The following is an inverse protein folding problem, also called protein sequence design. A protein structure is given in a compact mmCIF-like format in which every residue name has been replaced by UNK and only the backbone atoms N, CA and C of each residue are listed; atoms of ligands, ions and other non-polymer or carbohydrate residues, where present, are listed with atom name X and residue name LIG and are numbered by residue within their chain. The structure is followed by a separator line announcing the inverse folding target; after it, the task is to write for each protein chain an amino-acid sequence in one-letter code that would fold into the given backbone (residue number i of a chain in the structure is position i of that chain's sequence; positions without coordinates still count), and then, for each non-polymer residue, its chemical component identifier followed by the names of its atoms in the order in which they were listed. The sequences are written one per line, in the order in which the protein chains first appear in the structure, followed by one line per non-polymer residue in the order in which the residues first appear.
data_IF_502434142285
#
_entry.id   IF_502434142285
#
_cell.length_a   1.000
_cell.length_b   1.000
_cell.length_c   1.000
_cell.angle_alpha   90.00
_cell.angle_beta   90.00
_cell.angle_gamma   90.00
#
_symmetry.space_group_name_H-M   'P 1'
#
loop_
_entity.id
_entity.type
_entity.pdbx_description
1 polymer ?
#
# COMPACT_ATOMS: atom_id res chain seq x y z
N UNK A 1 -11.32 -11.28 17.38
CA UNK A 1 -12.78 -11.71 17.28
C UNK A 1 -12.83 -11.93 15.74
N UNK A 2 -12.64 -10.87 14.78
CA UNK A 2 -13.01 -10.65 13.60
C UNK A 2 -12.08 -10.92 12.60
N UNK A 3 -10.51 -11.23 12.92
CA UNK A 3 -9.52 -12.07 11.79
C UNK A 3 -9.95 -13.42 11.83
N UNK A 4 -9.89 -14.06 12.49
CA UNK A 4 -10.88 -15.40 12.74
C UNK A 4 -11.64 -15.94 12.17
N UNK A 5 -12.30 -15.09 11.60
CA UNK A 5 -13.91 -15.14 11.01
C UNK A 5 -13.75 -14.85 9.41
N UNK A 6 -12.71 -16.58 9.18
CA UNK A 6 -12.38 -15.94 7.67
C UNK A 6 -13.59 -15.10 7.09
N UNK A 7 -13.10 -14.47 6.03
CA UNK A 7 -14.62 -13.79 5.04
C UNK A 7 -14.40 -15.06 4.25
N UNK A 8 -15.64 -15.72 4.02
CA UNK A 8 -16.03 -16.60 2.73
C UNK A 8 -16.04 -15.83 1.86
N UNK A 9 -15.24 -16.04 0.96
CA UNK A 9 -15.10 -15.48 -0.80
C UNK A 9 -15.56 -16.58 -1.57
N UNK A 10 -17.19 -16.36 -2.01
CA UNK A 10 -17.52 -16.82 -2.98
C UNK A 10 -17.17 -16.28 -4.41
N UNK A 11 -17.04 -17.41 -5.41
CA UNK A 11 -16.73 -16.98 -6.87
C UNK A 11 -17.92 -16.01 -7.44
N UNK A 12 -18.12 -15.52 -7.82
CA UNK A 12 -19.25 -14.87 -8.82
C UNK A 12 -20.05 -15.83 -9.54
N UNK A 13 -21.27 -16.05 -10.09
CA UNK A 13 -21.55 -17.30 -10.84
C UNK A 13 -20.95 -16.08 -12.28
N UNK A 14 -20.69 -17.06 -13.41
CA UNK A 14 -20.05 -16.88 -14.44
C UNK A 14 -21.42 -15.97 -15.50
N UNK A 15 -21.30 -14.62 -15.47
CA UNK A 15 -22.28 -13.64 -16.46
C UNK A 15 -20.98 -13.12 -16.97
N UNK A 16 -21.40 -12.83 -18.68
CA UNK A 16 -20.76 -12.30 -19.79
C UNK A 16 -19.83 -10.60 -19.61
N UNK A 17 -18.90 -10.65 -20.50
CA UNK A 17 -17.86 -9.91 -19.87
C UNK A 17 -18.31 -8.43 -20.64
N UNK A 18 -18.53 -7.40 -20.88
CA UNK A 18 -18.71 -6.43 -21.66
C UNK A 18 -17.32 -6.26 -22.55
N UNK A 19 -17.90 -6.50 -24.29
CA UNK A 19 -16.98 -6.05 -25.40
C UNK A 19 -16.35 -4.82 -25.16
N UNK A 20 -15.15 -4.04 -24.89
CA UNK A 20 -14.35 -3.02 -24.70
C UNK A 20 -13.11 -2.49 -24.89
N UNK A 21 -12.59 -3.06 -26.54
CA UNK A 21 -11.15 -2.39 -26.83
C UNK A 21 -10.04 -2.73 -26.00
N UNK A 22 -9.03 -3.74 -26.50
CA UNK A 22 -7.80 -4.17 -26.25
C UNK A 22 -6.48 -2.99 -26.71
N UNK A 23 -6.36 -2.75 -25.53
CA UNK A 23 -5.06 -1.42 -25.92
C UNK A 23 -4.10 -2.10 -24.30
N UNK A 24 -2.86 -2.82 -25.18
CA UNK A 24 -1.46 -3.47 -24.73
C UNK A 24 -1.77 -3.67 -22.83
N UNK A 25 -2.88 -4.34 -22.84
CA UNK A 25 -2.15 -5.13 -21.23
C UNK A 25 -1.31 -6.49 -21.64
N UNK A 26 0.02 -5.95 -21.58
CA UNK A 26 0.97 -6.99 -20.71
C UNK A 26 0.76 -7.66 -19.73
N UNK A 27 0.59 -8.88 -20.11
CA UNK A 27 -0.27 -10.38 -18.97
C UNK A 27 0.45 -9.95 -18.06
N UNK A 28 0.34 -9.32 -16.90
CA UNK A 28 0.99 -9.93 -15.70
C UNK A 28 0.49 -11.32 -15.47
N UNK A 29 0.99 -12.41 -16.00
CA UNK A 29 0.86 -13.75 -15.75
C UNK A 29 2.11 -14.06 -14.70
N UNK A 30 1.04 -14.68 -13.73
CA UNK A 30 1.49 -14.51 -12.53
C UNK A 30 2.87 -14.45 -11.96
N UNK A 31 3.06 -13.85 -11.11
CA UNK A 31 4.51 -13.19 -10.89
C UNK A 31 4.81 -14.35 -9.69
N UNK A 32 5.75 -15.06 -10.21
CA UNK A 32 6.81 -15.58 -9.62
C UNK A 32 7.03 -14.52 -8.42
N UNK A 33 6.22 -14.00 -7.07
CA UNK A 33 7.30 -12.84 -6.38
C UNK A 33 7.58 -14.24 -5.10
N UNK A 34 9.10 -13.78 -5.76
CA UNK A 34 10.23 -13.96 -4.45
C UNK A 34 11.15 -14.97 -5.39
N UNK A 35 11.71 -14.32 -6.17
CA UNK A 35 13.08 -14.99 -6.60
C UNK A 35 14.06 -13.82 -5.75
N UNK A 36 14.34 -14.01 -4.64
CA UNK A 36 15.88 -13.41 -3.86
C UNK A 36 16.72 -13.42 -4.48
N UNK A 37 16.79 -13.87 -5.67
CA UNK A 37 18.05 -13.80 -6.46
C UNK A 37 18.12 -13.67 -7.89
N UNK A 38 17.36 -12.12 -8.47
CA UNK A 38 17.48 -11.55 -9.35
C UNK A 38 18.49 -10.56 -9.36
N UNK A 39 19.59 -10.54 -10.15
CA UNK A 39 20.59 -9.38 -10.05
C UNK A 39 19.98 -7.56 -10.25
N UNK A 40 19.73 -7.26 -9.10
CA UNK A 40 19.29 -6.01 -8.97
C UNK A 40 19.78 -5.18 -9.91
N UNK A 41 19.30 -4.27 -10.91
CA UNK A 41 19.49 -3.48 -12.58
C UNK A 41 19.72 -1.99 -11.70
N UNK A 42 21.02 -1.62 -11.46
CA UNK A 42 21.36 -0.15 -10.70
C UNK A 42 20.98 0.96 -11.83
N UNK A 43 21.18 0.22 -13.34
CA UNK A 43 21.21 1.30 -14.66
C UNK A 43 19.33 1.77 -14.73
N UNK A 44 18.76 0.55 -14.72
CA UNK A 44 16.98 0.80 -14.86
C UNK A 44 16.84 1.04 -13.62
N UNK A 45 17.51 1.01 -12.50
CA UNK A 45 16.42 1.27 -10.84
C UNK A 45 17.53 1.61 -10.28
N UNK A 46 18.19 2.53 -9.87
CA UNK A 46 19.09 3.20 -9.21
C UNK A 46 19.02 3.24 -7.48
N UNK A 47 17.04 3.92 -7.79
CA UNK A 47 16.48 3.46 -6.42
C UNK A 47 16.92 2.40 -5.47
N UNK A 48 16.74 1.56 -6.22
CA UNK A 48 17.19 0.36 -5.20
C UNK A 48 18.54 0.02 -4.63
N UNK A 49 19.66 0.52 -5.23
CA UNK A 49 21.43 0.83 -4.98
C UNK A 49 21.67 1.61 -4.32
N UNK A 50 20.97 2.77 -3.58
CA UNK A 50 20.80 3.56 -2.73
C UNK A 50 21.29 3.34 -1.59
N UNK A 51 21.77 4.29 -0.72
CA UNK A 51 22.29 3.80 0.46
C UNK A 51 21.20 3.45 1.15
N UNK A 52 20.24 3.82 1.10
CA UNK A 52 18.77 3.97 2.16
C UNK A 52 18.23 2.31 1.67
N UNK A 53 18.53 1.70 0.96
CA UNK A 53 17.76 0.69 0.62
C UNK A 53 19.05 -1.16 0.62
N UNK A 54 20.12 -0.19 -0.57
CA UNK A 54 21.53 -0.92 -0.27
C UNK A 54 20.95 -2.51 -1.13
N UNK A 55 20.05 -2.67 -1.91
CA UNK A 55 19.43 -3.75 -2.58
C UNK A 55 20.65 -4.61 -3.34
N UNK A 56 21.74 -4.27 -3.71
CA UNK A 56 22.61 -4.70 -4.72
C UNK A 56 23.39 -4.75 -3.95
N UNK A 57 24.29 -4.41 -3.22
CA UNK A 57 25.60 -4.72 -2.29
C UNK A 57 25.63 -5.39 -1.17
N UNK A 58 24.05 -5.41 -0.45
CA UNK A 58 23.55 -6.15 0.19
C UNK A 58 22.37 -6.97 0.03
N UNK A 59 21.97 -8.08 -0.90
CA UNK A 59 21.23 -8.39 -1.62
C UNK A 59 20.49 -9.33 -0.10
N UNK A 60 18.94 -9.23 0.09
CA UNK A 60 18.40 -10.18 0.74
C UNK A 60 18.93 -11.72 0.78
N UNK A 61 18.99 -12.10 1.69
CA UNK A 61 19.57 -14.13 2.08
C UNK A 61 17.69 -14.55 1.78
N UNK A 62 17.67 -15.66 1.66
CA UNK A 62 16.33 -16.54 1.45
C UNK A 62 15.83 -16.41 2.99
N UNK A 63 16.52 -16.65 4.20
CA UNK A 63 16.15 -16.50 5.48
C UNK A 63 15.83 -14.76 6.24
N UNK A 64 16.10 -13.71 5.21
CA UNK A 64 15.81 -12.50 5.12
C UNK A 64 14.12 -12.42 4.71
N UNK A 65 14.10 -13.10 3.43
CA UNK A 65 13.06 -13.17 2.73
C UNK A 65 12.26 -13.61 3.44
N UNK A 66 12.19 -14.65 4.51
CA UNK A 66 11.26 -15.43 5.05
C UNK A 66 10.68 -14.71 5.82
N UNK A 67 11.91 -13.86 6.73
CA UNK A 67 11.30 -13.00 8.27
C UNK A 67 10.86 -11.94 7.19
N UNK A 68 10.84 -11.11 6.04
CA UNK A 68 10.33 -9.90 5.97
C UNK A 68 9.00 -10.65 5.44
N UNK A 69 8.24 -11.85 4.99
CA UNK A 69 7.21 -12.61 4.77
C UNK A 69 6.58 -12.20 5.89
N UNK A 70 7.22 -12.74 6.92
CA UNK A 70 6.37 -12.12 8.76
C UNK A 70 6.17 -10.98 9.03
N UNK A 71 7.58 -10.14 8.53
CA UNK A 71 7.54 -9.15 9.59
C UNK A 71 8.34 -8.32 9.03
N UNK A 72 7.73 -7.02 7.91
CA UNK A 72 8.74 -5.68 7.00
C UNK A 72 9.42 -5.26 7.77
N UNK A 73 8.80 -4.33 9.33
CA UNK A 73 9.89 -3.58 10.23
C UNK A 73 11.12 -4.06 10.42
N UNK A 74 12.13 -3.32 10.98
CA UNK A 74 13.10 -3.72 11.73
C UNK A 74 12.97 -4.40 12.74
N UNK A 75 14.00 -5.72 13.80
CA UNK A 75 13.64 -6.53 14.61
C UNK A 75 14.02 -5.57 15.57
N UNK A 76 14.30 -4.20 15.74
CA UNK A 76 14.62 -3.26 16.73
C UNK A 76 13.20 -2.19 16.80
N UNK A 77 12.16 -2.97 15.89
CA UNK A 77 10.54 -1.97 16.13
C UNK A 77 10.92 -0.76 15.00
N UNK A 78 11.54 -0.53 14.11
CA UNK A 78 11.85 0.56 12.94
C UNK A 78 11.23 0.70 11.80
N UNK A 79 10.85 1.64 10.93
CA UNK A 79 10.39 1.65 9.70
C UNK A 79 11.82 0.90 9.25
N UNK A 80 11.34 0.36 7.69
CA UNK A 80 12.31 -0.67 7.13
C UNK A 80 12.60 -0.27 5.20
N UNK A 81 13.22 0.69 5.51
CA UNK A 81 13.15 0.96 3.51
C UNK A 81 14.03 -0.50 3.06
N UNK A 82 14.92 -1.46 3.88
CA UNK A 82 15.06 -2.25 2.79
C UNK A 82 14.40 -3.38 2.63
N UNK A 83 12.97 -3.50 3.02
CA UNK A 83 12.09 -4.61 3.05
C UNK A 83 11.39 -4.20 1.28
N UNK A 84 11.64 -2.81 0.86
CA UNK A 84 11.20 -2.73 -0.41
C UNK A 84 11.91 -3.84 -1.45
N UNK A 85 13.57 -3.84 -1.09
CA UNK A 85 14.18 -5.15 -2.27
C UNK A 85 13.37 -6.14 -2.00
N UNK A 86 12.62 -6.43 -1.33
CA UNK A 86 11.25 -7.70 -1.87
C UNK A 86 11.16 -7.55 -2.55
N UNK A 87 10.16 -6.93 -2.79
CA UNK A 87 9.06 -6.32 -3.82
C UNK A 87 9.69 -5.88 -5.52
N UNK A 88 11.08 -5.83 -5.43
CA UNK A 88 12.23 -5.29 -6.51
C UNK A 88 11.47 -5.99 -8.15
N UNK A 89 10.91 -4.95 -9.16
CA UNK A 89 11.47 -3.72 -8.91
C UNK A 89 10.04 -3.40 -9.15
N UNK A 90 9.14 -3.60 -8.27
CA UNK A 90 7.67 -3.07 -8.29
C UNK A 90 8.10 -1.81 -7.32
N UNK A 91 6.96 -0.78 -7.34
CA UNK A 91 6.94 0.05 -6.54
C UNK A 91 8.52 1.53 -6.87
N UNK A 92 8.86 1.34 -8.17
CA UNK A 92 10.58 2.08 -8.08
C UNK A 92 9.99 3.53 -7.90
N UNK A 93 8.74 3.67 -8.52
CA UNK A 93 8.59 5.24 -8.77
C UNK A 93 8.00 6.11 -6.99
N UNK A 94 7.48 5.19 -6.17
CA UNK A 94 7.24 5.02 -4.57
C UNK A 94 8.53 5.39 -4.09
N UNK A 95 9.72 4.14 -4.64
CA UNK A 95 10.98 4.54 -3.34
C UNK A 95 11.47 5.68 -4.22
N UNK A 96 11.75 6.10 -5.11
CA UNK A 96 12.56 7.18 -5.73
C UNK A 96 12.26 8.21 -5.36
N UNK A 97 10.83 8.58 -5.06
CA UNK A 97 10.40 10.08 -4.78
C UNK A 97 10.12 9.82 -3.44
N UNK A 98 9.88 8.83 -2.81
CA UNK A 98 9.67 9.01 -0.86
C UNK A 98 10.57 8.92 0.05
N UNK A 99 11.56 7.89 -0.25
CA UNK A 99 12.47 7.48 0.05
C UNK A 99 13.53 8.12 -0.30
N UNK A 100 14.41 8.04 -1.28
CA UNK A 100 15.21 8.65 -1.77
C UNK A 100 15.65 9.91 -1.93
N UNK A 101 14.81 10.34 -2.75
CA UNK A 101 14.59 11.92 -2.95
C UNK A 101 13.95 12.65 -2.29
N UNK A 102 13.16 12.18 -1.10
CA UNK A 102 12.33 12.91 0.08
C UNK A 102 11.50 13.76 -0.23
N UNK A 103 10.79 13.56 -1.35
CA UNK A 103 10.07 14.48 -2.39
C UNK A 103 8.85 14.24 -2.30
N UNK A 104 7.99 14.39 -1.08
CA UNK A 104 6.42 13.97 -0.75
C UNK A 104 5.23 14.36 -1.60
N UNK A 105 5.88 15.49 -2.67
CA UNK A 105 4.91 16.04 -3.62
C UNK A 105 5.32 15.64 -4.71
N UNK A 106 6.33 15.37 -5.52
CA UNK A 106 6.59 14.38 -6.28
C UNK A 106 6.52 13.02 -6.13
N UNK A 107 6.08 12.29 -5.17
CA UNK A 107 5.73 10.80 -4.66
C UNK A 107 3.97 11.28 -5.06
N UNK A 108 3.32 12.50 -4.33
CA UNK A 108 2.01 12.33 -4.68
C UNK A 108 1.63 12.23 -5.95
N UNK A 109 2.54 13.31 -6.78
CA UNK A 109 1.78 13.47 -8.22
C UNK A 109 2.11 12.34 -9.04
N UNK A 110 3.42 11.82 -8.77
CA UNK A 110 3.68 10.81 -10.19
C UNK A 110 2.91 9.23 -9.16
N UNK A 111 2.61 8.80 -8.46
CA UNK A 111 2.17 8.11 -8.01
C UNK A 111 0.67 8.38 -7.90
N UNK A 112 -0.26 9.47 -8.22
CA UNK A 112 -1.65 9.32 -8.62
C UNK A 112 -1.59 9.13 -10.18
N UNK A 113 -0.70 9.76 -11.32
CA UNK A 113 -0.75 9.56 -12.51
C UNK A 113 -0.35 7.81 -12.46
N UNK A 114 0.33 7.42 -11.99
CA UNK A 114 0.84 6.01 -12.18
C UNK A 114 -0.98 5.21 -11.99
N UNK A 115 -1.25 5.25 -11.10
CA UNK A 115 -2.13 4.74 -10.57
C UNK A 115 -3.81 5.13 -11.07
N UNK A 116 -4.06 6.53 -11.59
CA UNK A 116 -4.92 6.83 -12.77
C UNK A 116 -4.34 5.97 -13.98
N UNK A 117 -3.64 5.48 -14.36
CA UNK A 117 -2.69 4.71 -15.37
C UNK A 117 -3.34 3.03 -15.61
N UNK A 118 -3.44 2.85 -13.99
CA UNK A 118 -3.81 1.55 -13.49
C UNK A 118 -5.80 1.22 -12.85
N UNK A 119 -6.01 2.30 -13.06
CA UNK A 119 -7.30 2.35 -12.87
C UNK A 119 -8.03 2.16 -11.15
N UNK A 120 -6.95 2.68 -10.13
CA UNK A 120 -7.11 2.55 -8.75
C UNK A 120 -7.20 3.45 -7.79
N UNK A 121 -7.92 4.40 -8.63
CA UNK A 121 -8.19 5.85 -8.24
C UNK A 121 -9.28 5.62 -6.72
N UNK A 122 -10.10 4.75 -7.40
CA UNK A 122 -11.15 4.67 -6.10
C UNK A 122 -10.79 3.48 -4.69
N UNK A 123 -9.82 2.42 -5.05
CA UNK A 123 -9.17 2.06 -3.85
C UNK A 123 -8.08 2.88 -3.18
N UNK A 124 -7.52 3.81 -3.54
CA UNK A 124 -6.65 5.13 -3.18
C UNK A 124 -7.56 6.05 -2.38
N UNK A 125 -8.43 6.35 -2.65
CA UNK A 125 -9.86 7.22 -2.50
C UNK A 125 -10.03 6.56 -1.24
N UNK A 126 -10.47 4.98 -1.11
CA UNK A 126 -10.69 4.16 -0.27
C UNK A 126 -10.14 4.35 0.61
N UNK A 127 -8.66 4.40 0.75
CA UNK A 127 -7.52 4.02 1.38
C UNK A 127 -8.05 5.68 2.44
N UNK A 128 -7.38 6.73 1.72
CA UNK A 128 -7.31 7.93 1.50
C UNK A 128 -8.07 8.29 2.71
N UNK A 129 -9.30 7.43 3.06
CA UNK A 129 -10.57 8.26 3.89
C UNK A 129 -10.36 7.74 4.85
N UNK A 130 -10.49 6.14 4.44
CA UNK A 130 -10.66 4.93 5.79
C UNK A 130 -9.52 5.28 6.39
N UNK A 131 -8.44 5.42 6.31
CA UNK A 131 -7.25 5.23 7.55
C UNK A 131 -7.50 7.00 7.98
N UNK A 132 -7.77 8.16 7.16
CA UNK A 132 -8.49 9.03 8.01
C UNK A 132 -6.91 9.92 7.05
N UNK A 133 -6.63 9.79 6.33
CA UNK A 133 -5.50 10.89 5.93
C UNK A 133 -5.57 12.22 5.57
N UNK A 134 -6.84 12.20 5.51
CA UNK A 134 -7.40 13.46 5.47
C UNK A 134 -7.55 14.45 6.45
N UNK A 135 -7.63 14.11 7.65
CA UNK A 135 -7.72 14.33 9.03
C UNK A 135 -6.37 14.73 9.70
N UNK A 136 -5.66 14.63 9.23
CA UNK A 136 -3.98 14.29 9.60
C UNK A 136 -3.54 15.18 9.48
N UNK A 137 -3.40 16.22 10.50
CA UNK A 137 -2.74 18.02 10.59
C UNK A 137 -1.00 18.00 10.31
N UNK A 138 -0.32 16.89 11.68
CA UNK A 138 0.83 16.76 11.94
C UNK A 138 1.82 16.25 11.01
N UNK A 139 0.76 15.62 9.76
CA UNK A 139 2.15 15.13 8.92
C UNK A 139 2.20 16.57 7.40
N UNK A 140 3.71 16.79 7.09
CA UNK A 140 3.51 17.96 6.06
C UNK A 140 4.84 17.89 5.27
N UNK A 141 4.88 18.52 4.68
CA UNK A 141 5.78 18.22 3.25
C UNK A 141 7.48 17.77 3.75
N UNK A 142 7.47 18.48 5.27
CA UNK A 142 9.30 18.37 5.83
C UNK A 142 9.17 16.98 6.61
N UNK A 143 8.06 16.51 6.60
CA UNK A 143 7.65 15.30 8.25
C UNK A 143 9.24 14.48 7.67
N UNK A 144 9.75 14.37 8.40
CA UNK A 144 11.26 13.00 8.69
C UNK A 144 10.53 11.86 9.12
N UNK A 145 11.03 10.53 9.00
CA UNK A 145 10.64 9.70 8.96
C UNK A 145 10.55 8.93 10.67
N UNK A 146 11.29 9.39 11.11
CA UNK A 146 11.48 9.31 12.62
C UNK A 146 9.95 10.38 13.61
N UNK A 147 9.58 11.15 12.40
CA UNK A 147 8.20 11.95 13.01
C UNK A 147 7.42 11.12 12.70
N UNK A 148 7.02 10.70 11.39
CA UNK A 148 6.49 9.63 10.80
C UNK A 148 6.47 8.06 11.78
N UNK A 149 6.91 7.76 11.97
CA UNK A 149 7.54 6.49 13.16
C UNK A 149 6.35 6.91 14.30
N UNK A 150 6.80 8.26 14.97
CA UNK A 150 5.94 8.34 16.43
C UNK A 150 4.26 8.59 16.05
N UNK A 151 3.92 9.12 14.71
CA UNK A 151 2.72 8.92 14.21
C UNK A 151 2.34 8.06 14.13
N UNK A 152 2.84 6.94 13.86
CA UNK A 152 2.17 5.54 13.11
C UNK A 152 2.10 4.52 14.63
N UNK A 153 2.73 5.04 15.78
CA UNK A 153 2.86 4.71 17.60
C UNK A 153 1.30 5.33 17.94
N UNK A 154 1.55 6.43 17.85
CA UNK A 154 0.27 6.90 18.35
C UNK A 154 -0.97 6.19 17.39
N UNK A 155 -1.14 6.41 16.27
CA UNK A 155 -2.63 5.64 15.60
C UNK A 155 -2.66 4.24 15.86
N UNK A 156 -1.52 3.59 15.63
CA UNK A 156 -1.33 2.44 15.63
C UNK A 156 -1.00 1.24 16.46
N UNK A 157 -0.71 1.86 17.60
CA UNK A 157 0.24 1.41 18.59
C UNK A 157 1.66 0.69 17.84
N UNK A 158 2.80 0.84 18.71
CA UNK A 158 3.52 0.53 18.06
C UNK A 158 4.02 -1.02 17.58
N UNK A 159 3.59 -2.00 18.41
CA UNK A 159 3.76 -3.49 18.27
C UNK A 159 2.63 -3.97 17.13
N UNK A 160 1.81 -3.10 16.46
CA UNK A 160 0.93 -3.38 15.69
C UNK A 160 1.48 -3.01 14.20
N UNK A 161 1.98 -1.61 13.75
CA UNK A 161 2.69 -1.37 12.63
C UNK A 161 4.24 -2.10 12.79
N UNK A 162 4.35 -2.74 13.57
CA UNK A 162 6.30 -3.59 13.50
C UNK A 162 5.91 -4.93 13.42
N UNK A 163 4.65 -5.60 13.03
CA UNK A 163 4.35 -6.52 13.22
C UNK A 163 4.16 -7.30 12.28
N UNK A 164 3.66 -6.52 11.14
CA UNK A 164 2.37 -7.04 9.87
C UNK A 164 3.55 -7.37 8.69
N UNK A 165 3.65 -8.12 8.18
CA UNK A 165 4.66 -8.65 6.88
C UNK A 165 4.43 -8.75 5.64
N UNK A 166 5.08 -8.93 4.59
CA UNK A 166 4.69 -9.08 3.17
C UNK A 166 3.17 -10.05 3.02
N UNK A 167 3.26 -10.98 3.53
CA UNK A 167 2.13 -11.69 3.66
C UNK A 167 1.04 -11.46 3.83
N UNK A 168 0.47 -10.35 4.92
CA UNK A 168 -0.59 -9.36 4.60
C UNK A 168 -0.77 -8.28 4.22
N UNK A 169 0.00 -7.71 3.29
CA UNK A 169 0.39 -6.77 2.49
C UNK A 169 -0.13 -7.20 1.56
N UNK A 170 0.77 -8.69 0.67
CA UNK A 170 0.01 -9.33 -0.42
C UNK A 170 -1.37 -9.55 -0.39
N UNK A 171 -1.94 -10.29 0.79
CA UNK A 171 -3.97 -10.64 1.18
C UNK A 171 -4.50 -9.46 1.14
N UNK A 172 -3.88 -8.35 1.27
CA UNK A 172 -4.26 -7.00 1.06
C UNK A 172 -4.44 -7.01 -0.45
N UNK A 173 -3.87 -6.38 -0.86
CA UNK A 173 -3.20 -6.37 -2.59
C UNK A 173 -4.26 -6.65 -3.13
N UNK A 174 -4.26 -8.50 -2.38
CA UNK A 174 -5.51 -9.21 -3.87
C UNK A 174 -6.42 -8.95 -3.81
N UNK A 175 -7.19 -8.54 -2.26
CA UNK A 175 -8.68 -8.98 -2.00
C UNK A 175 -9.34 -6.88 -2.65
N UNK A 176 -7.93 -6.37 -2.83
CA UNK A 176 -8.09 -4.68 -3.64
C UNK A 176 -8.33 -4.93 -4.76
N UNK A 177 -7.87 -5.87 -5.32
CA UNK A 177 -8.09 -5.94 -6.61
C UNK A 177 -8.85 -7.04 -7.63
N UNK A 178 -9.19 -8.02 -6.26
CA UNK A 178 -10.51 -8.75 -6.77
C UNK A 178 -11.58 -8.15 -6.54
N UNK A 179 -11.54 -6.99 -5.66
CA UNK A 179 -12.85 -5.43 -5.51
C UNK A 179 -13.12 -4.93 -6.65
N UNK A 180 -11.89 -4.41 -7.61
CA UNK A 180 -11.87 -3.46 -8.50
C UNK A 180 -12.63 -4.39 -9.81
N UNK A 181 -11.76 -5.69 -9.71
CA UNK A 181 -12.41 -6.41 -10.84
C UNK A 181 -13.77 -7.06 -10.89
N UNK A 182 -14.24 -6.36 -9.72
CA UNK A 182 -15.50 -7.43 -9.77
C UNK A 182 -15.91 -8.58 -9.23
N UNK A 183 -14.68 -9.76 -8.79
CA UNK A 183 -14.41 -10.87 -8.72
C UNK A 183 -14.81 -11.08 -7.60
N UNK A 184 -14.46 -10.41 -6.53
CA UNK A 184 -15.35 -10.36 -4.98
C UNK A 184 -16.67 -9.70 -4.70
N UNK A 185 -17.84 -10.49 -4.96
CA UNK A 185 -18.47 -10.02 -3.99
C UNK A 185 -18.64 -10.15 -2.91
N UNK A 186 -17.87 -8.78 -1.86
CA UNK A 186 -18.07 -9.07 -0.38
C UNK A 186 -19.57 -9.69 0.09
N UNK A 187 -19.83 -10.46 0.45
CA UNK A 187 -21.26 -10.61 1.01
C UNK A 187 -22.15 -9.71 1.79
N UNK A 188 -21.17 -8.30 2.12
CA UNK A 188 -21.73 -7.12 2.62
C UNK A 188 -23.13 -6.57 2.25
N UNK A 189 -23.94 -6.93 2.74
CA UNK A 189 -25.53 -6.65 1.94
C UNK A 189 -25.86 -4.97 2.53
N UNK A 190 -25.37 -4.54 3.25
CA UNK A 190 -24.93 -3.30 4.22
C UNK A 190 -23.79 -2.46 4.11
N UNK A 191 -24.00 -0.72 3.89
CA UNK A 191 -22.74 0.06 4.16
C UNK A 191 -21.85 0.14 5.45
N UNK A 192 -22.61 -0.57 6.55
CA UNK A 192 -21.53 -0.68 7.82
C UNK A 192 -21.03 -2.38 7.24
N UNK A 193 -20.97 -2.84 6.78
CA UNK A 193 -20.40 -4.00 6.46
C UNK A 193 -19.39 -4.07 5.70
N UNK A 194 -19.47 -3.10 4.29
CA UNK A 194 -18.98 -2.51 3.90
C UNK A 194 -17.67 -1.95 4.43
N UNK A 195 -17.98 -0.75 4.68
CA UNK A 195 -17.27 -0.12 5.48
C UNK A 195 -16.26 -0.38 6.56
N UNK A 196 -16.90 -1.70 7.27
CA UNK A 196 -15.98 -2.70 8.23
C UNK A 196 -14.68 -3.34 7.45
N UNK A 197 -15.03 -4.13 6.00
CA UNK A 197 -13.71 -4.62 5.06
C UNK A 197 -12.86 -3.48 4.76
N UNK A 198 -13.28 -2.23 4.24
CA UNK A 198 -12.86 -1.58 3.57
C UNK A 198 -11.81 -1.17 4.63
N UNK A 199 -12.55 -0.62 5.83
CA UNK A 199 -11.52 -0.21 6.84
C UNK A 199 -10.60 -1.23 7.22
N UNK A 200 -10.74 -2.54 7.97
CA UNK A 200 -9.76 -2.99 7.92
C UNK A 200 -8.22 -3.81 7.08
N UNK A 201 -9.41 -4.12 5.64
CA UNK A 201 -8.09 -3.79 4.60
C UNK A 201 -7.36 -2.80 4.67
N UNK A 202 -7.82 -1.51 4.50
CA UNK A 202 -7.00 -0.28 4.38
C UNK A 202 -6.20 -0.08 5.40
N UNK A 203 -6.74 -0.42 7.05
CA UNK A 203 -5.48 -0.35 8.10
C UNK A 203 -4.40 -0.98 8.05
N UNK A 204 -4.10 -2.23 7.80
CA UNK A 204 -3.05 -3.39 7.01
C UNK A 204 -2.33 -2.90 6.00
N UNK A 205 -2.89 -2.05 4.85
CA UNK A 205 -1.80 -0.94 4.19
C UNK A 205 -1.35 -0.02 4.75
N UNK A 206 -2.10 0.75 5.77
CA UNK A 206 -1.10 1.51 6.47
C UNK A 206 -0.33 1.31 7.40
N UNK A 207 -0.21 0.19 8.24
CA UNK A 207 0.62 -0.49 9.45
C UNK A 207 1.45 -0.97 7.92
N UNK A 208 1.58 -1.43 7.06
CA UNK A 208 2.25 -1.86 6.15
C UNK A 208 3.49 -0.47 5.32
N UNK A 209 2.43 0.60 5.21
CA UNK A 209 3.06 1.83 5.16
C UNK A 209 4.16 2.33 5.63
N UNK A 210 3.54 2.20 7.47
CA UNK A 210 4.86 2.55 8.14
C UNK A 210 6.01 1.46 8.37
N UNK A 211 5.39 0.79 8.16
CA UNK A 211 7.02 -0.28 8.58
C UNK A 211 7.38 -0.47 7.55
N UNK A 212 7.55 0.09 6.68
CA UNK A 212 8.21 0.16 4.41
C UNK A 212 8.53 1.49 4.76
N UNK A 213 8.30 2.51 5.93
CA UNK A 213 8.85 3.74 5.55
C UNK A 213 8.33 4.57 5.04
N UNK A 214 6.94 4.89 4.65
CA UNK A 214 6.46 5.60 3.48
C UNK A 214 5.19 6.44 3.54
N UNK A 215 4.65 6.19 5.26
CA UNK A 215 3.54 6.37 5.50
C UNK A 215 2.99 7.70 5.61
N UNK A 216 4.02 9.08 5.33
CA UNK A 216 4.17 10.09 5.22
C UNK A 216 3.95 10.58 3.90
N UNK A 217 4.64 10.06 2.74
CA UNK A 217 4.14 10.22 1.63
C UNK A 217 2.75 9.75 1.08
N UNK A 218 2.24 8.66 1.79
CA UNK A 218 0.37 8.17 1.54
C UNK A 218 -0.15 9.48 2.33
N UNK A 219 0.11 10.11 3.19
CA UNK A 219 -0.49 11.53 4.17
C UNK A 219 -0.77 12.21 2.95
N UNK A 220 0.49 12.59 2.63
CA UNK A 220 0.52 14.07 1.49
C UNK A 220 -0.05 13.53 -0.22
N UNK A 221 -0.25 12.41 -0.66
CA UNK A 221 -0.39 11.93 -1.51
C UNK A 221 -1.93 11.99 -1.28
N UNK A 222 -2.83 11.31 -0.23
CA UNK A 222 -4.40 11.53 -0.23
C UNK A 222 -4.48 13.34 -0.08
N UNK A 223 -3.88 14.16 0.40
CA UNK A 223 -4.26 15.47 0.99
C UNK A 223 -3.84 15.86 -0.58
N UNK A 224 -3.27 16.21 -1.36
CA UNK A 224 -2.94 16.58 -2.64
C UNK A 224 -4.16 16.25 -3.70
N UNK A 225 -4.29 14.85 -3.63
CA UNK A 225 -5.11 14.73 -4.31
C UNK A 225 -6.74 13.93 -4.46
N UNK A 226 -7.14 13.69 -3.26
CA UNK A 226 -8.26 13.44 -2.80
C UNK A 226 -9.04 14.36 -1.88
N UNK A 227 -8.30 14.27 -0.80
CA UNK A 227 -9.18 14.87 0.63
C UNK A 227 -10.34 16.38 0.42
N UNK A 228 -9.55 17.08 -0.75
CA UNK A 228 -10.40 18.67 -1.14
C UNK A 228 -11.67 18.33 -2.50
N UNK A 229 -11.52 17.06 -2.45
CA UNK A 229 -11.87 16.49 -4.11
C UNK A 229 -13.31 16.27 -3.76
N UNK A 230 -14.40 16.95 -3.84
CA UNK A 230 -15.70 16.99 -4.25
C UNK A 230 -16.46 15.39 -4.38
N UNK A 231 -15.91 15.31 -5.87
CA UNK A 231 -16.07 13.86 -6.16
C UNK A 231 -15.94 12.50 -5.17
N UNK A 232 -14.29 12.70 -4.38
CA UNK A 232 -13.87 11.66 -3.28
C UNK A 232 -14.47 11.66 -2.02
N UNK A 233 -14.86 13.05 -1.99
CA UNK A 233 -16.02 12.85 -0.36
C UNK A 233 -17.37 12.78 -0.66
N UNK A 234 -18.23 13.09 -1.50
CA UNK A 234 -19.11 12.51 -1.80
C UNK A 234 -18.76 10.57 -1.62
N UNK A 235 -18.26 9.77 -2.58
CA UNK A 235 -18.20 8.87 -2.79
C UNK A 235 -18.04 7.99 -1.03
N UNK A 236 -16.82 8.41 -0.85
CA UNK A 236 -15.82 7.82 0.02
C UNK A 236 -15.82 8.95 1.26
N UNK A 237 -16.58 9.72 1.62
CA UNK A 237 -16.66 10.09 2.82
C UNK A 237 -17.18 9.57 4.28
N UNK A 238 -18.64 8.81 3.49
CA UNK A 238 -18.98 7.72 4.19
C UNK A 238 -17.72 6.62 5.07
N UNK A 239 -16.70 6.74 4.61
CA UNK A 239 -15.49 6.04 5.14
C UNK A 239 -14.63 6.34 6.11
N UNK A 240 -14.59 8.14 6.24
CA UNK A 240 -13.80 9.13 6.61
C UNK A 240 -14.82 9.00 8.56
N UNK A 241 -14.08 9.14 9.43
CA UNK A 241 -14.71 9.65 10.70
C UNK A 241 -15.81 10.26 11.23
N UNK A 242 -17.11 9.62 11.67
CA UNK A 242 -17.97 9.93 12.96
C UNK A 242 -16.45 9.51 13.78
N UNK A 243 -16.04 10.69 14.52
CA UNK A 243 -15.21 10.38 15.42
C UNK A 243 -15.64 9.67 16.82
#
# INVERSE_FOLDING_TARGET
ELLQRGVRLRPRAAGAPPQGEAGVLAAVGGAETGRVNSSIDCEAYPMFCSRELNCRSNPLTEAEGEELKARLATPDGRANPRSWCYGYPLYATSVQKCIVEKDLRGYAQSMFQANTARNLLSADAAYCFAVGHCNITTITEHTTLPEAEQFCDQKFGHEAWTSVGWNEMERTMNAAFAYERGDVIMNATGRDEVRAVVRNLTMVSAMTACAMANFHCDTLYCKVNYCDKDTYRAQFGFLSWAS
#
